data_IF_457805455684
#
_entry.id   IF_457805455684
#
_cell.length_a   1.000
_cell.length_b   1.000
_cell.length_c   1.000
_cell.angle_alpha   90.00
_cell.angle_beta   90.00
_cell.angle_gamma   90.00
#
_symmetry.space_group_name_H-M   'P 1'
#
loop_
_entity.id
_entity.type
_entity.pdbx_description
1 polymer ?
#
# COMPACT_ATOMS: atom_id res chain seq x y z
N UNK A 1 -19.56 11.87 10.00
CA UNK A 1 -18.88 11.61 8.70
C UNK A 1 -17.71 12.17 9.38
N UNK A 2 -17.99 13.62 9.19
CA UNK A 2 -16.22 14.33 9.21
C UNK A 2 -15.56 13.64 9.94
N UNK A 3 -16.00 13.44 11.60
CA UNK A 3 -14.93 13.02 13.06
C UNK A 3 -14.27 11.26 12.55
N UNK A 4 -14.81 10.55 11.60
CA UNK A 4 -14.62 9.30 11.78
C UNK A 4 -14.45 8.66 10.79
N UNK A 5 -16.02 8.58 9.58
CA UNK A 5 -15.69 8.40 8.12
C UNK A 5 -14.55 8.33 7.07
N UNK A 6 -14.58 10.20 7.37
CA UNK A 6 -13.51 10.45 6.17
C UNK A 6 -12.28 10.32 6.85
N UNK A 7 -11.49 10.78 8.04
CA UNK A 7 -10.40 10.32 8.74
C UNK A 7 -10.41 8.98 8.16
N UNK A 8 -10.53 8.20 8.71
CA UNK A 8 -10.59 6.26 8.66
C UNK A 8 -10.59 6.17 7.13
N UNK A 9 -11.23 6.62 6.12
CA UNK A 9 -11.03 6.57 4.67
C UNK A 9 -9.84 7.14 4.23
N UNK A 10 -9.50 8.54 4.42
CA UNK A 10 -7.81 9.16 4.45
C UNK A 10 -7.04 7.97 5.14
N UNK A 11 -6.63 7.78 6.19
CA UNK A 11 -6.19 6.59 6.93
C UNK A 11 -5.78 5.46 6.19
N UNK A 12 -7.27 4.98 5.39
CA UNK A 12 -6.90 3.40 5.07
C UNK A 12 -6.16 3.72 3.54
N UNK A 13 -6.58 4.49 2.56
CA UNK A 13 -5.95 4.98 1.40
C UNK A 13 -4.91 6.06 1.04
N UNK A 14 -4.59 6.48 2.72
CA UNK A 14 -3.12 7.16 2.63
C UNK A 14 -3.50 8.69 1.71
N UNK A 15 -4.72 9.32 1.83
CA UNK A 15 -4.94 10.67 0.94
C UNK A 15 -5.74 11.39 2.12
N UNK A 16 -6.29 12.72 1.74
CA UNK A 16 -6.78 13.83 2.27
C UNK A 16 -8.17 13.67 2.74
N UNK A 17 -8.88 13.74 3.75
CA UNK A 17 -10.53 14.06 3.76
C UNK A 17 -10.87 14.69 2.44
N UNK A 18 -10.22 15.09 1.63
CA UNK A 18 -11.14 15.59 0.41
C UNK A 18 -11.20 14.59 -0.81
N UNK A 19 -10.16 13.89 -0.23
CA UNK A 19 -9.93 13.03 -1.44
C UNK A 19 -10.92 11.91 -1.15
N UNK A 20 -11.26 11.42 -0.32
CA UNK A 20 -12.26 10.94 0.65
C UNK A 20 -13.94 10.99 -0.18
N UNK A 21 -14.54 12.96 -0.18
CA UNK A 21 -14.93 13.10 -0.83
C UNK A 21 -15.56 13.14 -2.06
N UNK A 22 -14.11 13.05 -3.07
CA UNK A 22 -14.12 12.46 -4.32
C UNK A 22 -14.66 11.09 -4.79
N UNK A 23 -13.70 10.42 -3.81
CA UNK A 23 -14.00 8.89 -3.74
C UNK A 23 -15.80 8.65 -3.81
N UNK A 24 -15.51 7.24 -5.18
CA UNK A 24 -17.09 6.74 -5.22
C UNK A 24 -17.50 5.93 -4.13
N UNK A 25 -18.81 6.46 -3.60
CA UNK A 25 -19.43 6.12 -2.64
C UNK A 25 -19.82 5.36 -2.72
N UNK A 26 -20.00 4.27 -3.35
CA UNK A 26 -20.47 2.40 -3.60
C UNK A 26 -19.44 1.84 -3.47
N UNK A 27 -18.08 2.49 -3.95
CA UNK A 27 -16.68 1.65 -3.52
C UNK A 27 -16.64 1.49 -1.93
N UNK A 28 -16.51 3.31 -1.24
CA UNK A 28 -16.18 3.14 0.05
C UNK A 28 -17.07 2.51 0.56
N UNK A 29 -18.47 2.35 0.52
CA UNK A 29 -19.00 1.65 1.45
C UNK A 29 -19.04 0.58 1.33
N UNK A 30 -18.85 -0.52 0.06
CA UNK A 30 -18.83 -1.42 0.15
C UNK A 30 -17.61 -2.19 0.65
N UNK A 31 -16.40 -1.44 0.54
CA UNK A 31 -15.32 -1.50 1.24
C UNK A 31 -15.31 -1.58 3.05
N UNK A 32 -16.16 -0.81 3.70
CA UNK A 32 -16.45 -0.29 4.84
C UNK A 32 -17.29 -1.68 5.01
N UNK A 33 -18.12 -2.07 4.76
CA UNK A 33 -19.48 -3.19 4.67
C UNK A 33 -18.38 -4.69 4.75
N UNK A 34 -17.66 -4.62 3.91
CA UNK A 34 -16.83 -6.01 3.36
C UNK A 34 -16.16 -6.46 4.59
N UNK A 35 -15.32 -4.91 5.34
CA UNK A 35 -14.32 -5.46 6.59
C UNK A 35 -15.35 -5.10 7.80
N UNK A 36 -16.68 -4.86 7.79
CA UNK A 36 -17.41 -4.86 9.08
C UNK A 36 -17.06 -3.63 9.73
N UNK A 37 -16.66 -2.65 8.85
CA UNK A 37 -16.18 -1.19 9.96
C UNK A 37 -17.87 -0.44 10.27
N UNK A 38 -18.50 -0.74 9.36
CA UNK A 38 -19.98 0.00 9.38
C UNK A 38 -20.75 -0.73 10.93
N UNK A 39 -20.60 -2.16 11.30
CA UNK A 39 -21.15 -2.56 12.65
C UNK A 39 -20.46 -2.32 13.74
N UNK A 40 -21.97 -1.79 14.59
CA UNK A 40 -21.73 -1.70 16.11
C UNK A 40 -21.59 -2.97 16.65
N UNK A 41 -20.77 -3.70 16.46
CA UNK A 41 -20.99 -5.53 17.59
C UNK A 41 -19.78 -6.20 17.36
N UNK A 42 -20.00 -7.49 17.35
CA UNK A 42 -18.77 -8.08 17.00
C UNK A 42 -17.86 -8.17 15.64
N UNK A 43 -16.47 -7.61 15.86
CA UNK A 43 -15.81 -7.57 14.56
C UNK A 43 -14.97 -8.42 14.48
N UNK A 44 -14.77 -8.87 13.22
CA UNK A 44 -13.55 -10.08 12.83
C UNK A 44 -11.93 -9.74 13.30
N UNK A 45 -11.86 -10.91 14.32
CA UNK A 45 -10.45 -10.79 14.76
C UNK A 45 -9.20 -10.66 13.59
N UNK A 46 -8.84 -8.96 13.39
CA UNK A 46 -7.19 -8.90 12.40
C UNK A 46 -6.86 -9.86 13.05
N UNK A 47 -6.12 -10.14 11.74
CA UNK A 47 -4.72 -11.49 11.81
C UNK A 47 -3.60 -10.55 11.02
N UNK A 48 -1.97 -11.43 11.07
CA UNK A 48 -1.12 -10.75 10.92
C UNK A 48 -0.41 -12.29 10.69
N UNK A 49 0.70 -12.31 9.30
CA UNK A 49 1.28 -13.49 9.37
C UNK A 49 2.90 -13.18 10.87
N UNK A 50 2.55 -14.42 11.53
CA UNK A 50 3.71 -14.57 12.53
C UNK A 50 4.62 -14.59 11.74
N UNK A 51 5.54 -13.93 12.17
CA UNK A 51 7.42 -13.92 11.34
C UNK A 51 7.22 -12.63 10.30
N UNK A 52 6.29 -11.69 10.27
CA UNK A 52 5.87 -11.02 9.20
C UNK A 52 5.62 -11.71 7.79
N UNK A 53 5.57 -10.92 6.10
CA UNK A 53 5.50 -10.89 5.14
C UNK A 53 6.27 -11.45 4.63
N UNK A 54 7.57 -11.84 4.96
CA UNK A 54 8.63 -12.71 4.50
C UNK A 54 8.33 -14.00 4.02
N UNK A 55 7.69 -14.34 5.76
CA UNK A 55 7.27 -16.32 5.57
C UNK A 55 6.84 -16.39 4.44
N UNK A 56 5.41 -16.09 4.12
CA UNK A 56 4.95 -16.46 3.16
C UNK A 56 5.60 -16.05 1.77
N UNK A 57 6.55 -15.04 1.78
CA UNK A 57 7.32 -15.25 0.23
C UNK A 57 8.39 -16.39 0.35
N UNK A 58 9.23 -16.80 1.24
CA UNK A 58 9.98 -17.32 0.96
C UNK A 58 9.55 -19.15 0.79
N UNK A 59 7.98 -19.23 1.46
CA UNK A 59 7.49 -20.39 1.03
C UNK A 59 6.83 -20.64 -0.31
N UNK A 60 6.47 -19.13 -1.13
CA UNK A 60 6.23 -19.38 -2.17
C UNK A 60 7.43 -19.64 -3.41
N UNK A 61 8.47 -18.77 -2.86
CA UNK A 61 9.35 -18.93 -3.77
C UNK A 61 10.26 -20.61 -3.64
N UNK A 62 9.70 -21.54 -2.48
CA UNK A 62 10.36 -22.67 -2.22
C UNK A 62 9.62 -23.78 -2.98
N UNK A 63 8.65 -23.34 -3.36
CA UNK A 63 7.42 -23.86 -4.38
C UNK A 63 7.99 -23.30 -6.00
N UNK A 64 8.69 -22.89 -5.86
CA UNK A 64 8.89 -21.85 -7.70
C UNK A 64 10.37 -22.55 -8.13
N UNK A 65 9.14 -22.98 -9.67
CA UNK A 65 10.84 -23.80 -10.45
C UNK A 65 11.02 -22.70 -11.25
N UNK A 66 10.92 -21.35 -11.44
CA UNK A 66 11.51 -20.29 -12.33
C UNK A 66 12.84 -20.10 -11.78
N UNK A 67 13.35 -18.91 -12.15
CA UNK A 67 14.73 -18.21 -12.00
C UNK A 67 14.01 -16.84 -11.21
N UNK A 68 14.38 -16.38 -10.28
CA UNK A 68 14.34 -15.21 -9.65
C UNK A 68 15.67 -14.77 -9.60
N UNK A 69 15.13 -13.76 -10.00
CA UNK A 69 16.39 -12.47 -10.56
C UNK A 69 16.39 -11.56 -9.76
N UNK A 70 16.68 -11.37 -8.13
CA UNK A 70 16.95 -10.26 -7.57
C UNK A 70 17.36 -9.18 -7.75
N UNK A 71 16.94 -8.01 -7.08
CA UNK A 71 18.03 -6.84 -7.23
C UNK A 71 17.88 -6.57 -8.91
N UNK A 72 17.30 -6.90 -9.95
CA UNK A 72 17.15 -6.70 -11.46
C UNK A 72 16.27 -5.77 -11.34
N UNK A 73 16.39 -4.73 -11.61
CA UNK A 73 15.84 -3.57 -11.97
C UNK A 73 15.88 -3.54 -13.41
N UNK A 74 14.06 -3.65 -13.70
CA UNK A 74 13.83 -3.85 -15.25
C UNK A 74 13.92 -2.04 -15.92
N UNK A 75 14.35 -1.80 -17.07
CA UNK A 75 15.06 -0.77 -17.79
C UNK A 75 13.51 -0.37 -18.52
N UNK A 76 13.56 -1.66 -19.30
CA UNK A 76 12.15 -1.65 -20.49
C UNK A 76 11.59 -2.80 -20.66
N UNK A 77 10.62 -2.78 -21.40
CA UNK A 77 9.79 -4.09 -22.20
C UNK A 77 9.61 -3.46 -23.55
N UNK A 78 10.33 -4.08 -24.51
CA UNK A 78 10.36 -3.65 -25.77
C UNK A 78 9.87 -4.84 -26.58
N UNK A 79 8.35 -4.37 -27.20
CA UNK A 79 7.89 -5.72 -28.82
C UNK A 79 8.76 -5.61 -29.44
N UNK A 80 9.58 -7.09 -30.14
CA UNK A 80 9.80 -7.43 -31.03
C UNK A 80 9.28 -8.44 -32.30
N UNK A 81 8.24 -8.19 -32.70
CA UNK A 81 7.47 -9.22 -33.57
C UNK A 81 6.68 -9.60 -32.40
N UNK A 82 7.18 -11.19 -32.31
CA UNK A 82 6.06 -11.93 -31.78
C UNK A 82 6.65 -11.97 -30.16
N UNK A 83 7.84 -11.71 -30.09
CA UNK A 83 8.85 -11.43 -28.72
C UNK A 83 8.45 -10.44 -28.14
N UNK A 84 9.02 -10.51 -26.65
CA UNK A 84 8.78 -9.41 -25.64
C UNK A 84 10.95 -9.27 -25.38
N UNK A 85 11.48 -8.25 -25.41
CA UNK A 85 12.40 -7.99 -24.90
C UNK A 85 12.22 -6.85 -23.62
N UNK A 86 12.78 -7.75 -22.32
CA UNK A 86 13.52 -7.27 -21.55
C UNK A 86 14.69 -7.19 -21.20
N UNK A 87 14.87 -5.46 -21.40
CA UNK A 87 16.12 -4.65 -21.07
C UNK A 87 16.71 -4.57 -19.23
N UNK A 88 17.47 -4.71 -19.09
CA UNK A 88 17.75 -4.80 -17.54
C UNK A 88 19.47 -4.74 -17.24
N UNK A 89 20.22 -3.87 -16.19
CA UNK A 89 21.39 -3.59 -15.83
C UNK A 89 22.10 -4.01 -17.30
N UNK A 90 21.74 -3.05 -18.14
CA UNK A 90 22.80 -3.64 -19.37
C UNK A 90 22.40 -4.66 -19.99
N UNK A 91 21.67 -5.54 -19.78
CA UNK A 91 21.42 -6.91 -20.41
C UNK A 91 19.98 -6.71 -20.77
N UNK A 92 19.77 -7.86 -22.05
CA UNK A 92 18.41 -8.15 -22.79
C UNK A 92 17.96 -9.51 -23.03
N UNK A 93 16.72 -9.80 -21.98
CA UNK A 93 16.70 -11.30 -22.27
C UNK A 93 15.29 -11.14 -23.21
N UNK A 94 14.99 -12.07 -23.61
CA UNK A 94 14.04 -12.64 -24.39
C UNK A 94 12.56 -13.65 -24.14
N UNK A 95 11.95 -12.78 -24.46
CA UNK A 95 10.54 -13.57 -23.39
C UNK A 95 9.25 -13.66 -24.38
N UNK A 96 8.49 -14.97 -24.49
CA UNK A 96 7.08 -14.79 -25.14
C UNK A 96 5.89 -14.35 -24.54
N UNK A 97 6.00 -13.95 -22.93
CA UNK A 97 4.88 -13.09 -22.40
C UNK A 97 5.91 -11.96 -21.25
N UNK A 98 5.34 -11.58 -21.02
CA UNK A 98 5.66 -10.79 -19.72
C UNK A 98 4.63 -10.00 -19.39
N UNK A 99 4.70 -10.29 -17.43
CA UNK A 99 3.59 -9.64 -16.79
C UNK A 99 3.83 -8.66 -15.65
N UNK A 100 3.82 -7.55 -15.66
CA UNK A 100 4.05 -6.43 -14.86
C UNK A 100 3.22 -6.50 -13.99
N UNK A 101 4.21 -6.82 -12.87
CA UNK A 101 3.35 -6.71 -11.03
C UNK A 101 3.92 -5.50 -10.38
N UNK A 102 3.88 -4.41 -11.03
CA UNK A 102 4.67 -3.34 -10.26
C UNK A 102 3.58 -2.18 -10.67
N UNK A 103 3.49 -1.22 -9.86
CA UNK A 103 2.45 0.05 -9.97
C UNK A 103 2.66 0.20 -11.89
N UNK A 104 0.92 0.93 -11.71
CA UNK A 104 0.63 1.07 -13.30
C UNK A 104 1.75 2.31 -14.07
N UNK A 105 2.21 3.26 -12.81
CA UNK A 105 2.65 4.40 -13.24
C UNK A 105 4.23 4.04 -13.77
N UNK A 106 4.74 3.02 -12.87
CA UNK A 106 6.16 2.42 -13.25
C UNK A 106 5.97 0.90 -14.63
N UNK A 107 4.62 0.62 -14.47
CA UNK A 107 4.67 -0.07 -15.71
C UNK A 107 4.15 0.93 -17.21
N UNK A 108 3.74 1.73 -17.27
CA UNK A 108 4.12 2.93 -17.99
C UNK A 108 5.13 3.16 -18.35
N UNK A 109 6.17 3.85 -17.45
CA UNK A 109 7.70 4.06 -17.65
C UNK A 109 8.23 3.20 -18.43
N UNK A 110 8.03 1.93 -17.81
CA UNK A 110 8.69 0.55 -18.65
C UNK A 110 8.52 -0.05 -19.94
N UNK A 111 7.15 0.77 -20.03
CA UNK A 111 6.60 0.31 -21.23
C UNK A 111 7.23 1.29 -22.56
N UNK A 112 7.36 2.71 -22.01
CA UNK A 112 7.50 3.60 -22.89
C UNK A 112 7.17 4.22 -24.01
N UNK A 113 7.58 4.00 -24.84
CA UNK A 113 7.35 4.52 -26.23
C UNK A 113 6.54 3.16 -26.77
N UNK A 114 6.57 1.82 -26.16
CA UNK A 114 5.66 0.82 -26.80
C UNK A 114 4.67 0.80 -25.85
N UNK A 115 4.10 1.57 -24.95
CA UNK A 115 2.99 1.36 -24.59
C UNK A 115 2.10 1.86 -25.68
N UNK A 116 0.87 0.54 -26.29
CA UNK A 116 -0.44 1.14 -26.62
C UNK A 116 -1.25 2.16 -26.27
N UNK A 117 -1.72 2.49 -27.03
CA UNK A 117 -2.93 3.83 -27.15
C UNK A 117 -4.16 3.42 -25.78
N UNK A 118 -4.66 2.23 -25.25
CA UNK A 118 -5.22 2.10 -25.00
C UNK A 118 -4.37 1.38 -23.52
N UNK A 119 -3.04 0.78 -23.42
CA UNK A 119 -2.24 0.69 -21.97
C UNK A 119 -1.76 2.32 -21.28
N UNK A 120 -1.40 3.34 -22.27
CA UNK A 120 -1.58 4.98 -21.89
C UNK A 120 -3.02 5.38 -21.75
N UNK A 121 -4.06 5.05 -21.98
CA UNK A 121 -4.93 5.79 -21.53
C UNK A 121 -5.28 4.75 -20.02
N UNK A 122 -5.59 3.45 -19.94
CA UNK A 122 -5.82 2.92 -18.47
C UNK A 122 -4.55 3.18 -17.28
N UNK A 123 -3.03 2.94 -17.92
CA UNK A 123 -1.94 3.00 -17.17
C UNK A 123 -2.03 4.09 -16.29
N UNK A 124 -2.53 5.42 -17.14
CA UNK A 124 -2.25 7.05 -16.77
C UNK A 124 -3.48 7.48 -15.71
N UNK A 125 -4.69 6.36 -15.37
CA UNK A 125 -5.60 6.91 -14.81
C UNK A 125 -5.40 6.54 -13.28
N UNK A 126 -4.41 5.47 -13.01
CA UNK A 126 -3.91 5.33 -11.55
C UNK A 126 -2.94 6.14 -11.17
N UNK A 127 -3.25 6.98 -10.12
CA UNK A 127 -2.60 8.19 -9.69
C UNK A 127 -2.11 7.49 -7.88
N UNK A 128 -0.78 7.80 -7.92
CA UNK A 128 0.20 7.56 -6.63
C UNK A 128 0.22 9.02 -5.85
N UNK A 129 0.13 8.50 -4.16
CA UNK A 129 0.28 9.59 -3.50
C UNK A 129 1.68 9.55 -3.01
N UNK A 130 2.65 10.40 -2.60
CA UNK A 130 3.86 10.12 -1.87
C UNK A 130 3.54 9.97 -0.25
N UNK A 131 4.08 8.88 0.06
CA UNK A 131 3.58 9.24 1.48
C UNK A 131 5.50 8.88 2.11
N UNK A 132 5.25 9.55 3.63
CA UNK A 132 6.73 8.85 3.99
C UNK A 132 6.47 8.59 5.33
N UNK A 133 7.09 7.51 5.64
CA UNK A 133 7.04 6.53 6.74
C UNK A 133 8.64 6.68 7.47
N UNK A 134 8.19 7.13 9.32
CA UNK A 134 9.20 7.22 9.64
C UNK A 134 9.21 6.17 11.21
N UNK A 135 10.06 5.38 10.85
CA UNK A 135 10.20 4.72 12.34
C UNK A 135 10.92 5.23 13.25
N UNK A 136 10.08 5.03 14.57
CA UNK A 136 10.39 5.95 16.06
C UNK A 136 9.97 5.38 17.12
N UNK A 137 10.65 5.67 18.65
CA UNK A 137 10.23 5.30 19.56
C UNK A 137 9.31 6.29 20.56
N UNK A 138 8.98 7.53 19.94
CA UNK A 138 8.73 8.83 20.67
C UNK A 138 7.04 8.73 20.70
N UNK A 139 6.68 8.24 21.84
CA UNK A 139 5.28 7.91 22.06
C UNK A 139 4.37 9.19 22.40
N UNK A 140 5.38 10.40 22.02
CA UNK A 140 4.11 11.72 21.92
C UNK A 140 3.18 11.76 20.91
N UNK A 141 3.28 11.07 20.29
CA UNK A 141 2.68 10.54 18.86
C UNK A 141 1.83 9.96 18.47
N UNK A 142 1.48 8.80 20.40
CA UNK A 142 0.23 8.18 20.36
C UNK A 142 -0.75 9.21 21.69
N UNK A 143 -1.66 8.72 21.35
CA UNK A 143 -2.89 9.25 22.34
C UNK A 143 -2.09 9.30 23.88
N UNK A 144 -2.94 10.35 24.08
CA UNK A 144 -2.05 10.50 25.82
C UNK A 144 -2.51 9.84 26.56
N UNK A 145 -3.88 9.30 26.43
CA UNK A 145 -4.45 8.35 27.14
C UNK A 145 -3.49 6.76 26.97
N UNK A 146 -3.36 6.26 27.24
CA UNK A 146 -2.76 4.38 27.23
C UNK A 146 -3.38 3.59 26.57
N UNK A 147 -4.83 3.57 27.18
CA UNK A 147 -5.56 2.64 27.38
C UNK A 147 -6.35 2.97 26.28
N UNK A 148 -6.25 4.31 25.11
CA UNK A 148 -6.63 4.52 23.94
C UNK A 148 -5.83 3.83 22.72
N UNK A 149 -4.37 3.41 23.13
CA UNK A 149 -3.23 3.01 22.38
C UNK A 149 -3.97 1.83 21.61
N UNK A 150 -3.77 1.67 19.91
CA UNK A 150 -4.56 0.64 19.50
C UNK A 150 -3.54 0.25 18.39
N UNK A 151 -3.66 -0.40 17.59
CA UNK A 151 -2.37 -0.46 16.49
C UNK A 151 -2.12 0.27 15.23
N UNK A 152 -3.30 0.95 14.93
CA UNK A 152 -3.47 2.28 14.03
C UNK A 152 -3.94 3.55 15.37
N UNK A 153 -3.26 4.70 15.06
CA UNK A 153 -3.79 5.75 16.35
C UNK A 153 -3.76 6.75 14.90
N UNK A 154 -4.85 7.34 14.66
CA UNK A 154 -5.08 8.59 14.20
C UNK A 154 -5.36 9.46 14.88
N UNK A 155 -4.39 10.84 15.25
CA UNK A 155 -4.33 12.13 16.21
C UNK A 155 -4.85 13.15 15.06
N UNK A 156 -5.16 14.16 15.50
CA UNK A 156 -6.26 15.41 14.98
C UNK A 156 -5.85 16.42 16.41
N UNK A 157 -5.67 17.66 15.84
CA UNK A 157 -5.62 18.55 16.93
C UNK A 157 -6.97 18.73 16.99
N UNK A 158 -7.77 18.67 16.08
CA UNK A 158 -9.23 18.96 16.30
C UNK A 158 -9.44 20.11 14.69
N UNK A 159 -8.34 20.71 14.13
CA UNK A 159 -8.32 21.78 13.46
C UNK A 159 -7.98 21.40 12.39
N UNK A 160 -8.58 19.89 11.59
CA UNK A 160 -7.73 19.06 10.40
C UNK A 160 -8.13 20.33 9.29
N UNK A 161 -7.68 20.71 8.77
CA UNK A 161 -8.46 21.29 7.47
C UNK A 161 -8.51 20.07 6.17
N UNK A 162 -9.69 20.22 5.74
CA UNK A 162 -9.97 18.86 4.70
C UNK A 162 -9.11 18.52 4.07
N UNK A 163 -7.79 19.35 3.25
CA UNK A 163 -7.01 19.06 2.62
C UNK A 163 -5.37 18.97 3.23
N UNK A 164 -5.27 18.94 4.42
CA UNK A 164 -4.11 18.59 5.06
C UNK A 164 -3.86 16.92 5.41
N UNK A 165 -2.95 16.51 4.92
CA UNK A 165 -2.37 15.11 5.48
C UNK A 165 -2.77 14.31 6.56
N UNK A 166 -2.95 13.28 6.22
CA UNK A 166 -3.80 12.77 7.80
C UNK A 166 -2.62 11.96 8.32
N UNK A 167 -1.92 12.54 9.78
CA UNK A 167 -0.87 11.95 10.52
C UNK A 167 -1.38 10.14 11.09
N UNK A 168 -1.30 9.10 10.95
CA UNK A 168 -1.16 7.92 11.37
C UNK A 168 0.09 7.24 12.27
N UNK A 169 -0.29 6.87 13.38
CA UNK A 169 0.92 6.50 13.99
C UNK A 169 0.58 5.16 14.26
N UNK A 170 1.22 3.66 13.69
CA UNK A 170 1.00 3.07 13.69
C UNK A 170 2.27 2.24 15.19
N UNK A 171 1.37 1.63 16.05
CA UNK A 171 2.07 0.75 17.26
C UNK A 171 2.65 -0.76 17.14
N UNK A 172 3.62 -0.70 16.15
CA UNK A 172 4.42 -2.14 15.61
C UNK A 172 4.18 -3.01 16.49
N UNK A 173 4.59 -3.16 17.68
CA UNK A 173 4.63 -4.42 18.73
C UNK A 173 3.20 -4.85 18.80
N UNK A 174 2.06 -3.74 19.09
CA UNK A 174 0.69 -4.65 18.92
C UNK A 174 0.29 -4.66 17.33
N UNK A 175 1.06 -4.75 16.38
CA UNK A 175 0.00 -4.27 14.95
C UNK A 175 0.99 -5.78 14.23
N UNK A 176 2.49 -6.03 14.32
CA UNK A 176 3.06 -7.50 14.61
C UNK A 176 3.52 -8.20 15.44
N UNK A 177 2.92 -8.50 16.38
CA UNK A 177 2.98 -9.23 17.65
C UNK A 177 4.82 -9.52 17.35
N UNK A 178 5.51 -8.50 17.74
CA UNK A 178 6.54 -7.86 17.73
C UNK A 178 7.37 -8.03 19.45
N UNK A 179 7.74 -9.02 20.15
CA UNK A 179 8.00 -8.78 21.26
C UNK A 179 9.68 -8.20 21.16
N UNK A 180 9.80 -6.77 21.94
CA UNK A 180 10.56 -6.29 22.84
C UNK A 180 10.43 -5.15 23.49
N UNK A 181 11.06 -4.80 24.72
CA UNK A 181 10.86 -4.20 25.91
C UNK A 181 10.63 -2.83 25.15
N UNK A 182 11.25 -2.16 24.55
CA UNK A 182 10.61 -0.73 23.82
C UNK A 182 9.53 -1.10 22.72
N UNK A 183 8.81 0.59 22.81
CA UNK A 183 7.79 0.50 21.95
C UNK A 183 8.61 1.18 20.45
N UNK A 184 7.56 0.50 19.43
CA UNK A 184 8.24 0.49 18.57
C UNK A 184 6.60 1.29 18.06
N UNK A 185 7.20 2.40 16.46
CA UNK A 185 5.66 3.27 16.52
C UNK A 185 6.20 3.64 14.38
N UNK A 186 5.86 3.52 13.94
CA UNK A 186 5.87 3.34 12.47
C UNK A 186 4.77 5.05 12.03
#
# INVERSE_FOLDING_TARGET
VNDHLLPMGAAIWSGSCDDMLAFPAASFIRFFKNHALLEAGVRPAWRTVAGGSCEYVSRLLDDFRGVLRSSAHVDRVVRKGQNLVVDYHGRSDNFDAVVLACHADQSLAILGEDASIAERRILSQFNYNSNKGVLHRDPSLMPNRRRAWASWNFISDGLVAYDSPVFVTYWMNRLQNIETPDNIFM
#
